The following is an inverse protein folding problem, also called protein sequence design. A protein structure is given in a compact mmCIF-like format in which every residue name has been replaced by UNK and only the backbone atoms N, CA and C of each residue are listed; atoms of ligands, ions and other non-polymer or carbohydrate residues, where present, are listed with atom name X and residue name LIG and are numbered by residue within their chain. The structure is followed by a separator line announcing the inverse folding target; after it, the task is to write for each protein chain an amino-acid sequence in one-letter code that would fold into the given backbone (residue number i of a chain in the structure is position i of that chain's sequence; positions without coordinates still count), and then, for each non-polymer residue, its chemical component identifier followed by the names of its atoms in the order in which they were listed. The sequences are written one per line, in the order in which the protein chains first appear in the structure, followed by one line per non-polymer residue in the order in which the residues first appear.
data_IF_759070433734
#
_entry.id   IF_759070433734
#
_cell.length_a   1.000
_cell.length_b   1.000
_cell.length_c   1.000
_cell.angle_alpha   90.00
_cell.angle_beta   90.00
_cell.angle_gamma   90.00
#
_symmetry.space_group_name_H-M   'P 1'
#
loop_
_entity.id
_entity.type
_entity.pdbx_description
1 polymer ?
#
# COMPACT_ATOMS: atom_id res chain seq x y z
N UNK A 1 18.94 -14.66 -28.74
CA UNK A 1 17.81 -14.35 -29.76
C UNK A 1 17.19 -13.48 -28.80
N UNK A 2 16.70 -11.85 -29.36
CA UNK A 2 16.30 -10.99 -28.89
C UNK A 2 14.44 -11.23 -29.10
N UNK A 3 13.67 -11.16 -28.01
CA UNK A 3 12.02 -11.56 -28.47
C UNK A 3 11.57 -10.01 -28.34
N UNK A 4 10.93 -10.03 -29.52
CA UNK A 4 10.43 -8.28 -29.22
C UNK A 4 8.98 -8.84 -28.74
N UNK A 5 8.59 -8.13 -28.04
CA UNK A 5 6.76 -7.93 -27.50
C UNK A 5 5.92 -6.35 -28.10
N UNK A 6 5.15 -6.60 -28.88
CA UNK A 6 4.18 -5.75 -29.11
C UNK A 6 3.87 -5.39 -27.97
N UNK A 7 3.51 -3.78 -27.35
CA UNK A 7 2.61 -3.23 -26.37
C UNK A 7 1.42 -3.91 -25.90
N UNK A 8 0.69 -3.99 -26.97
CA UNK A 8 -1.07 -4.44 -27.23
C UNK A 8 -0.69 -6.31 -27.10
N UNK A 9 0.41 -6.90 -26.90
CA UNK A 9 0.49 -8.43 -26.19
C UNK A 9 0.99 -8.29 -24.56
N UNK A 10 1.21 -7.17 -23.87
CA UNK A 10 1.20 -7.10 -22.49
C UNK A 10 -0.24 -6.80 -22.22
N UNK A 11 0.00 -7.41 -20.88
CA UNK A 11 -1.19 -7.03 -19.74
C UNK A 11 -0.86 -5.85 -19.40
N UNK A 12 -2.10 -5.33 -18.80
CA UNK A 12 -2.46 -3.63 -18.04
C UNK A 12 -1.15 -3.94 -16.72
N UNK A 13 -0.73 -5.52 -16.31
CA UNK A 13 -0.16 -5.35 -14.83
C UNK A 13 1.55 -5.40 -15.18
N UNK A 14 1.70 -5.69 -16.51
CA UNK A 14 3.13 -5.76 -17.42
C UNK A 14 3.44 -4.29 -17.79
N UNK A 15 2.15 -3.76 -18.40
CA UNK A 15 2.51 -2.47 -18.64
C UNK A 15 2.80 -1.73 -17.36
N UNK A 16 2.29 -1.63 -16.33
CA UNK A 16 2.03 -0.52 -15.27
C UNK A 16 3.80 -1.29 -14.71
N UNK A 17 4.01 -2.01 -14.56
CA UNK A 17 5.57 -2.52 -13.95
C UNK A 17 6.64 -1.87 -14.71
N UNK A 18 6.27 -2.45 -15.90
CA UNK A 18 7.37 -2.04 -17.13
C UNK A 18 7.57 -0.49 -16.91
N UNK A 19 6.48 0.68 -16.47
CA UNK A 19 6.26 2.32 -16.54
C UNK A 19 6.64 2.32 -15.30
N UNK A 20 6.56 1.85 -14.41
CA UNK A 20 7.22 1.99 -12.63
C UNK A 20 9.00 1.78 -13.11
N UNK A 21 9.27 0.55 -13.64
CA UNK A 21 10.86 0.77 -13.72
C UNK A 21 11.77 1.28 -14.11
N UNK A 22 10.80 1.94 -15.51
CA UNK A 22 11.17 3.16 -16.85
C UNK A 22 11.46 4.22 -16.03
N UNK A 23 10.38 4.70 -14.38
CA UNK A 23 10.42 5.52 -13.79
C UNK A 23 11.56 5.94 -13.02
N UNK A 24 11.89 4.29 -12.28
CA UNK A 24 12.53 4.02 -11.25
C UNK A 24 14.42 4.31 -11.62
N UNK A 25 14.38 4.27 -13.02
CA UNK A 25 15.47 5.07 -12.94
C UNK A 25 15.68 6.65 -13.03
N UNK A 26 14.94 7.45 -12.83
CA UNK A 26 14.88 8.97 -12.53
C UNK A 26 15.88 8.89 -11.50
N UNK A 27 15.68 10.62 -11.11
CA UNK A 27 16.56 11.34 -10.27
C UNK A 27 15.96 10.92 -8.76
N UNK A 28 17.02 11.74 -7.69
CA UNK A 28 16.56 10.83 -6.46
C UNK A 28 16.02 12.41 -5.95
N UNK A 29 14.95 12.13 -5.06
CA UNK A 29 14.00 13.08 -4.52
C UNK A 29 12.64 12.90 -5.47
N UNK A 30 12.49 12.11 -5.76
CA UNK A 30 10.93 12.08 -7.30
C UNK A 30 10.20 11.05 -6.12
N UNK A 31 8.84 11.61 -5.80
CA UNK A 31 7.57 11.28 -5.38
C UNK A 31 6.85 10.43 -6.41
N UNK A 32 6.96 9.04 -6.00
CA UNK A 32 5.90 7.98 -7.08
C UNK A 32 4.48 8.10 -6.45
N UNK A 33 3.44 8.34 -7.19
CA UNK A 33 1.91 8.06 -6.15
C UNK A 33 1.59 6.95 -7.17
N UNK A 34 0.95 6.04 -6.68
CA UNK A 34 0.53 4.68 -7.33
C UNK A 34 -0.94 4.25 -6.99
N UNK A 35 -2.18 4.79 -7.49
CA UNK A 35 -2.73 3.98 -7.40
C UNK A 35 -3.75 2.77 -7.54
N UNK A 36 -3.97 2.02 -6.49
CA UNK A 36 -4.63 0.71 -6.72
C UNK A 36 -2.97 -0.56 -7.00
N UNK A 37 -2.62 -0.40 -6.16
CA UNK A 37 -0.98 -1.16 -6.31
C UNK A 37 -1.27 -2.41 -6.65
N UNK A 38 -2.31 -3.26 -6.06
CA UNK A 38 -3.10 -4.36 -7.00
C UNK A 38 -3.29 -5.02 -7.86
N UNK A 39 -3.89 -3.44 -8.84
CA UNK A 39 -4.31 -3.28 -10.12
C UNK A 39 -3.01 -3.87 -11.29
N UNK A 40 -3.74 -5.38 -11.98
CA UNK A 40 -2.90 -6.07 -12.87
C UNK A 40 -1.30 -6.62 -12.52
N UNK A 41 -1.28 -6.98 -10.87
CA UNK A 41 -0.26 -7.31 -10.28
C UNK A 41 -0.86 -8.62 -9.37
N UNK A 42 -0.02 -9.94 -10.04
CA UNK A 42 -0.18 -10.98 -9.52
C UNK A 42 0.36 -10.89 -7.53
N UNK A 43 -0.72 -10.99 -6.68
CA UNK A 43 -0.20 -10.88 -5.28
C UNK A 43 0.93 -11.68 -5.03
N UNK A 44 1.55 -12.99 -5.88
CA UNK A 44 2.72 -13.81 -5.21
C UNK A 44 3.68 -12.55 -5.74
N UNK A 45 4.30 -11.58 -6.50
CA UNK A 45 5.04 -10.40 -6.95
C UNK A 45 4.61 -9.14 -5.78
N UNK A 46 3.80 -9.35 -4.84
CA UNK A 46 3.21 -8.11 -3.84
C UNK A 46 4.92 -8.09 -2.86
N UNK A 47 5.04 -9.06 -2.68
CA UNK A 47 6.77 -9.13 -1.59
C UNK A 47 7.64 -8.54 -2.36
N UNK A 48 8.28 -9.19 -2.97
CA UNK A 48 9.08 -8.22 -4.26
C UNK A 48 9.02 -6.80 -4.51
N UNK A 49 7.99 -7.02 -5.50
CA UNK A 49 7.24 -5.19 -5.32
C UNK A 49 7.38 -4.56 -4.11
N UNK A 50 7.27 -4.77 -3.31
CA UNK A 50 7.27 -4.03 -1.89
C UNK A 50 8.51 -4.35 -1.15
N UNK A 51 10.19 -5.04 -1.75
CA UNK A 51 11.25 -5.23 -1.57
C UNK A 51 11.85 -4.30 -2.07
N UNK A 52 11.73 -3.71 -3.61
CA UNK A 52 12.17 -2.82 -4.13
C UNK A 52 11.56 -1.92 -4.07
N UNK A 53 10.50 -1.55 -3.54
CA UNK A 53 10.01 0.05 -3.25
C UNK A 53 10.94 0.54 -1.97
N UNK A 54 11.01 -0.43 -1.11
CA UNK A 54 11.62 -0.10 0.25
C UNK A 54 13.06 -0.13 -0.20
N UNK A 55 14.42 -0.95 -1.15
CA UNK A 55 15.41 -0.01 -1.81
C UNK A 55 15.93 1.11 -1.91
N UNK A 56 14.50 1.39 -3.16
CA UNK A 56 14.39 2.66 -3.58
C UNK A 56 14.26 3.78 -2.94
N UNK A 57 13.31 3.63 -1.71
CA UNK A 57 12.51 4.95 -0.74
C UNK A 57 14.47 5.11 -0.07
N UNK A 58 15.29 3.88 0.43
CA UNK A 58 16.38 3.75 1.03
C UNK A 58 17.40 4.79 0.55
N UNK A 59 17.66 5.08 -1.20
CA UNK A 59 18.18 6.13 -1.96
C UNK A 59 17.41 7.23 -1.85
N UNK A 60 16.49 7.71 -1.27
CA UNK A 60 16.19 9.10 -1.27
C UNK A 60 14.90 8.79 -1.91
N UNK A 61 14.37 8.31 -2.57
CA UNK A 61 12.71 8.29 -3.39
C UNK A 61 11.53 8.23 -2.61
N UNK A 62 10.40 8.78 -3.11
CA UNK A 62 9.59 8.71 -1.76
C UNK A 62 8.52 7.75 -2.85
N UNK A 63 8.03 6.71 -2.03
CA UNK A 63 6.32 5.92 -2.44
C UNK A 63 5.12 6.80 -1.60
N UNK A 64 4.07 6.46 -2.20
CA UNK A 64 2.67 6.42 -2.01
C UNK A 64 2.10 6.16 -3.17
N UNK A 65 1.09 4.35 -2.45
CA UNK A 65 0.48 3.67 -2.90
C UNK A 65 -0.83 3.48 -1.99
N UNK A 66 -2.03 3.56 -2.86
CA UNK A 66 -3.40 3.54 -2.73
C UNK A 66 -3.69 1.36 -2.54
N UNK A 67 -3.90 1.09 -1.77
CA UNK A 67 -4.69 -0.46 -2.10
C UNK A 67 -5.73 -0.99 -1.37
N UNK A 68 -6.18 -1.62 -1.88
CA UNK A 68 -7.56 -2.71 -1.00
C UNK A 68 -7.31 -3.93 -0.79
N UNK A 69 -6.12 -4.36 -0.69
CA UNK A 69 -5.31 -5.86 -1.12
C UNK A 69 -5.17 -6.16 0.30
N UNK A 70 -5.39 -6.43 1.05
CA UNK A 70 -4.80 -7.44 2.60
C UNK A 70 -3.34 -7.92 2.10
N UNK A 71 -3.45 -8.67 0.97
CA UNK A 71 -2.05 -9.45 1.13
C UNK A 71 -0.71 -8.19 0.52
N UNK A 72 -1.10 -7.27 0.41
CA UNK A 72 -0.25 -6.01 0.05
C UNK A 72 0.19 -5.82 1.74
N UNK A 73 -0.65 -4.93 2.08
CA UNK A 73 -0.58 -4.97 3.65
C UNK A 73 0.51 -5.67 4.11
N UNK A 74 0.23 -6.89 4.32
CA UNK A 74 1.29 -8.20 4.86
C UNK A 74 3.09 -8.10 4.58
N UNK A 75 3.36 -7.30 3.75
CA UNK A 75 4.03 -7.02 3.14
C UNK A 75 5.03 -5.38 3.52
N UNK A 76 3.78 -4.74 4.08
CA UNK A 76 4.32 -3.18 4.10
C UNK A 76 4.03 -3.07 5.60
N UNK A 77 5.54 -2.03 6.28
CA UNK A 77 5.74 -1.88 7.61
C UNK A 77 4.39 -1.11 8.20
N UNK A 78 4.36 -2.20 9.34
CA UNK A 78 3.20 -1.21 9.99
C UNK A 78 3.10 0.45 10.55
N UNK A 79 4.35 0.78 10.29
CA UNK A 79 4.29 2.10 10.77
C UNK A 79 4.39 3.38 9.25
N UNK A 80 4.28 2.51 8.08
CA UNK A 80 3.96 3.48 6.84
C UNK A 80 2.37 2.60 6.68
N UNK A 81 1.87 2.24 7.04
CA UNK A 81 0.12 2.08 7.10
C UNK A 81 -0.43 3.21 7.25
N UNK A 82 -1.48 3.91 6.21
CA UNK A 82 -1.85 4.83 6.22
C UNK A 82 -3.54 4.39 6.21
N UNK A 83 -4.53 4.57 7.06
CA UNK A 83 -6.02 3.88 7.14
C UNK A 83 -6.57 5.57 6.72
N UNK A 84 -7.78 5.14 5.35
CA UNK A 84 -8.15 6.74 5.37
C UNK A 84 -9.74 6.24 5.35
N UNK A 85 -10.49 7.02 6.29
CA UNK A 85 -11.85 7.21 6.25
C UNK A 85 -12.59 8.27 6.08
N UNK A 86 -13.83 8.20 5.60
CA UNK A 86 -14.67 9.42 5.56
C UNK A 86 -15.33 9.68 7.16
N UNK A 87 -15.33 10.54 7.50
CA UNK A 87 -16.15 11.18 9.01
C UNK A 87 -18.07 11.09 8.46
N UNK A 88 -18.63 10.53 8.75
CA UNK A 88 -20.17 10.67 8.31
C UNK A 88 -20.55 11.89 8.57
N UNK A 89 -20.52 13.07 9.69
CA UNK A 89 -21.12 13.82 10.40
C UNK A 89 -20.63 14.70 9.78
N UNK A 90 -19.47 15.26 9.04
CA UNK A 90 -18.55 16.37 8.49
C UNK A 90 -18.32 15.83 6.73
N UNK A 91 -18.25 14.75 6.47
CA UNK A 91 -17.90 14.46 5.59
C UNK A 91 -16.46 14.53 4.52
N UNK A 92 -15.39 15.02 5.89
CA UNK A 92 -14.17 15.07 5.88
C UNK A 92 -13.20 13.69 5.65
N UNK A 93 -12.63 13.54 4.90
CA UNK A 93 -11.74 12.58 4.68
C UNK A 93 -10.67 12.50 6.04
N UNK A 94 -10.34 11.73 6.84
CA UNK A 94 -9.27 11.60 7.84
C UNK A 94 -8.26 10.17 7.66
N UNK A 95 -7.15 11.07 8.02
CA UNK A 95 -6.08 9.79 7.73
C UNK A 95 -5.78 9.53 8.81
N UNK A 96 -5.46 8.29 9.28
CA UNK A 96 -5.06 7.26 10.46
C UNK A 96 -3.73 6.55 10.60
N UNK A 97 -2.60 6.49 11.40
CA UNK A 97 -2.22 5.62 11.27
C UNK A 97 -2.40 4.41 12.15
N UNK A 98 -3.10 3.46 11.73
CA UNK A 98 -3.99 2.60 12.64
C UNK A 98 -3.10 1.85 13.45
N UNK A 99 -1.84 0.93 12.99
CA UNK A 99 -1.22 0.36 13.75
C UNK A 99 -0.32 1.36 15.14
N UNK A 100 -0.41 2.59 14.91
CA UNK A 100 0.10 3.08 16.03
C UNK A 100 -0.87 3.72 17.32
N UNK A 101 -2.20 2.90 16.83
CA UNK A 101 -3.13 2.64 18.16
C UNK A 101 -2.78 1.40 18.79
N UNK A 102 -2.94 1.54 20.57
CA UNK A 102 -2.44 0.15 21.19
C UNK A 102 -3.61 -0.98 20.90
N UNK A 103 -4.81 -0.21 20.73
CA UNK A 103 -6.00 -1.57 20.56
C UNK A 103 -5.59 -2.69 18.75
N UNK A 104 -4.89 -2.12 17.93
CA UNK A 104 -4.24 -2.43 16.99
C UNK A 104 -3.42 -2.71 16.79
N UNK A 105 -2.42 -2.15 17.35
CA UNK A 105 -1.20 -2.51 17.50
C UNK A 105 -0.45 -4.19 18.26
N UNK A 106 -1.81 -4.34 19.16
CA UNK A 106 -1.82 -5.56 20.56
C UNK A 106 -2.22 -6.59 19.25
N UNK A 107 -2.87 -6.13 17.90
CA UNK A 107 -3.42 -7.33 17.49
C UNK A 107 -2.20 -7.80 16.49
N UNK A 108 -0.81 -6.82 16.18
CA UNK A 108 -0.26 -7.43 15.54
C UNK A 108 1.05 -8.36 16.31
N UNK A 109 0.53 -8.95 17.46
CA UNK A 109 1.37 -9.68 17.75
C UNK A 109 1.30 -11.06 17.68
N UNK A 110 0.42 -11.12 17.23
CA UNK A 110 -0.66 -12.19 16.75
C UNK A 110 -1.14 -12.83 14.92
N UNK A 111 -0.99 -11.28 14.53
CA UNK A 111 -1.63 -10.94 12.84
C UNK A 111 -0.56 -10.41 12.37
N UNK A 112 -0.74 -10.50 11.01
CA UNK A 112 -0.02 -9.71 9.58
C UNK A 112 -0.90 -8.42 9.59
N UNK A 113 -0.68 -7.34 9.57
CA UNK A 113 -1.74 -6.30 8.88
C UNK A 113 -2.94 -6.61 7.84
N UNK A 114 -2.56 -6.89 6.75
CA UNK A 114 -3.94 -7.29 6.12
C UNK A 114 -4.56 -8.50 6.81
N UNK A 115 -4.34 -8.98 7.87
CA UNK A 115 -5.00 -10.30 8.63
C UNK A 115 -5.95 -9.11 9.64
N UNK A 116 -5.18 -8.36 10.22
CA UNK A 116 -5.94 -7.24 11.44
C UNK A 116 -7.39 -6.42 10.39
N UNK A 117 -6.74 -6.38 9.36
CA UNK A 117 -7.86 -5.04 8.52
C UNK A 117 -9.04 -6.16 8.33
N UNK A 118 -8.94 -7.59 7.32
CA UNK A 118 -9.19 -8.56 7.06
C UNK A 118 -10.47 -8.87 7.78
N UNK A 119 -10.17 -9.31 9.48
CA UNK A 119 -11.23 -10.06 10.56
C UNK A 119 -11.82 -8.71 11.27
N UNK A 120 -11.76 -7.37 11.12
CA UNK A 120 -12.23 -6.52 11.42
C UNK A 120 -13.21 -5.66 10.72
N UNK A 121 -14.08 -5.34 11.11
CA UNK A 121 -15.64 -4.43 10.63
C UNK A 121 -14.38 -2.75 10.33
N UNK A 122 -14.92 -2.53 8.96
CA UNK A 122 -14.34 -1.20 9.06
C UNK A 122 -14.91 -0.17 9.69
N UNK A 123 -15.83 -0.72 9.84
CA UNK A 123 -16.85 0.25 11.20
C UNK A 123 -15.80 0.48 12.89
N UNK A 124 -15.60 -1.20 13.16
CA UNK A 124 -15.17 -1.15 14.19
C UNK A 124 -13.64 0.05 14.21
N UNK A 125 -12.73 -0.47 13.00
CA UNK A 125 -11.85 0.34 13.01
C UNK A 125 -12.19 1.69 12.98
N UNK A 126 -13.01 2.32 12.98
CA UNK A 126 -13.50 3.90 12.37
C UNK A 126 -13.77 4.10 14.52
N UNK A 127 -14.34 3.24 15.06
CA UNK A 127 -15.18 3.63 16.35
C UNK A 127 -14.04 3.79 16.94
N UNK A 128 -12.75 2.84 16.60
CA UNK A 128 -11.14 2.61 17.65
C UNK A 128 -10.79 4.29 16.98
N UNK A 129 -10.57 4.79 15.79
CA UNK A 129 -10.07 6.06 15.41
C UNK A 129 -10.20 6.71 16.30
N UNK A 130 -12.03 6.85 16.12
CA UNK A 130 -12.87 8.21 16.44
C UNK A 130 -12.59 8.14 18.28
N UNK A 131 -12.18 7.35 18.85
CA UNK A 131 -11.71 7.38 20.30
C UNK A 131 -10.62 7.64 20.97
N UNK A 132 -9.84 8.21 19.71
CA UNK A 132 -7.94 8.22 19.84
C UNK A 132 -7.97 9.52 19.36
N UNK A 133 -9.22 10.18 18.52
CA UNK A 133 -9.21 11.60 17.41
C UNK A 133 -9.79 12.76 18.54
N UNK A 134 -9.18 13.22 19.82
CA UNK A 134 -9.58 14.35 21.09
C UNK A 134 -9.08 15.22 19.94
#
# INVERSE_FOLDING_TARGET
MAVYYISRHLSDGMLRLLAFLGVSEGDDGSLFLWDEIENGINSTYAKKLMEIFYEMSNSGRQFMATTHSVVFLDFVRKEDIVFLYREETRGNTKAVRIFELPELAEKLEYMYPGEVIYNMDNHEIIDICLAHIK
#
